data_IF_315672458205
#
_entry.id   IF_315672458205
#
_cell.length_a   1.000
_cell.length_b   1.000
_cell.length_c   1.000
_cell.angle_alpha   90.00
_cell.angle_beta   90.00
_cell.angle_gamma   90.00
#
_symmetry.space_group_name_H-M   'P 1'
#
loop_
_entity.id
_entity.type
_entity.pdbx_description
1 polymer ?
#
# COMPACT_ATOMS: atom_id res chain seq x y z
N UNK A 1 -60.26 66.73 -2.70
CA UNK A 1 -60.54 66.87 -4.49
C UNK A 1 -59.22 65.47 -4.65
N UNK A 2 -59.99 64.20 -4.76
CA UNK A 2 -58.70 63.54 -4.92
C UNK A 2 -59.75 62.55 -6.34
N UNK A 3 -59.77 62.52 -7.45
CA UNK A 3 -60.35 61.47 -8.68
C UNK A 3 -59.68 59.93 -8.53
N UNK A 4 -60.00 59.41 -8.19
CA UNK A 4 -59.69 57.27 -8.35
C UNK A 4 -59.45 57.23 -9.81
N UNK A 5 -58.37 56.95 -10.60
CA UNK A 5 -57.72 56.89 -11.62
C UNK A 5 -57.61 55.31 -11.87
N UNK A 6 -58.29 54.49 -12.76
CA UNK A 6 -58.49 53.37 -12.68
C UNK A 6 -57.35 52.79 -14.33
N UNK A 7 -55.85 52.66 -13.64
CA UNK A 7 -55.14 52.28 -14.63
C UNK A 7 -55.30 50.57 -14.89
N UNK A 8 -55.60 49.59 -16.24
CA UNK A 8 -56.24 48.68 -16.88
C UNK A 8 -54.44 47.86 -16.66
N UNK A 9 -54.49 46.80 -16.29
CA UNK A 9 -53.36 45.43 -16.52
C UNK A 9 -53.73 45.52 -18.15
N UNK A 10 -52.37 44.91 -18.79
CA UNK A 10 -52.77 44.52 -20.22
C UNK A 10 -52.44 42.94 -20.32
N UNK A 11 -53.21 42.35 -21.41
CA UNK A 11 -53.46 41.28 -21.25
C UNK A 11 -52.52 40.44 -21.18
N UNK A 12 -52.38 39.23 -20.02
CA UNK A 12 -51.57 37.87 -20.10
C UNK A 12 -51.01 36.83 -21.57
N UNK A 13 -50.49 37.20 -21.86
CA UNK A 13 -49.59 35.80 -23.00
C UNK A 13 -50.03 34.60 -22.64
N UNK A 14 -50.84 33.55 -23.07
CA UNK A 14 -50.83 32.38 -22.84
C UNK A 14 -49.28 31.99 -22.89
N UNK A 15 -48.93 30.99 -21.59
CA UNK A 15 -47.80 30.60 -21.32
C UNK A 15 -47.34 28.96 -22.25
N UNK A 16 -46.85 29.74 -23.28
CA UNK A 16 -46.11 28.34 -24.39
C UNK A 16 -45.55 27.93 -24.01
N UNK A 17 -45.69 26.62 -23.47
CA UNK A 17 -44.68 25.62 -22.81
C UNK A 17 -44.10 24.70 -23.49
N UNK A 18 -42.48 24.77 -23.61
CA UNK A 18 -42.28 24.21 -24.72
C UNK A 18 -42.09 22.27 -24.62
N UNK A 19 -43.79 22.01 -25.56
CA UNK A 19 -43.73 20.85 -26.13
C UNK A 19 -42.62 19.56 -26.61
N UNK A 20 -41.78 20.28 -26.83
CA UNK A 20 -40.75 19.59 -27.99
C UNK A 20 -39.54 18.60 -26.96
N UNK A 21 -39.47 18.66 -25.87
CA UNK A 21 -38.40 17.98 -25.08
C UNK A 21 -38.73 16.84 -24.97
N UNK A 22 -39.73 16.30 -24.59
CA UNK A 22 -40.32 15.08 -23.96
C UNK A 22 -40.42 14.11 -25.33
N UNK A 23 -41.14 14.65 -26.85
CA UNK A 23 -41.39 13.85 -28.00
C UNK A 23 -39.75 13.55 -29.12
N UNK A 24 -39.07 14.48 -28.61
CA UNK A 24 -37.68 13.70 -29.06
C UNK A 24 -36.49 12.56 -28.50
N UNK A 25 -36.78 12.81 -27.25
CA UNK A 25 -36.50 11.40 -25.79
C UNK A 25 -36.90 10.51 -26.47
N UNK A 26 -38.32 10.52 -26.84
CA UNK A 26 -39.38 9.59 -26.93
C UNK A 26 -38.95 8.77 -28.56
N UNK A 27 -38.66 10.02 -29.23
CA UNK A 27 -38.38 9.57 -30.91
C UNK A 27 -37.12 8.80 -31.15
N UNK A 28 -36.03 8.97 -30.19
CA UNK A 28 -34.48 8.87 -30.19
C UNK A 28 -34.91 7.30 -29.36
N UNK A 29 -35.62 7.09 -28.50
CA UNK A 29 -35.96 6.17 -27.84
C UNK A 29 -36.22 5.11 -29.26
N UNK A 30 -37.37 5.54 -30.03
CA UNK A 30 -37.98 4.58 -30.79
C UNK A 30 -37.20 4.10 -32.37
N UNK A 31 -36.07 4.37 -32.26
CA UNK A 31 -35.12 4.30 -33.59
C UNK A 31 -34.65 3.33 -32.86
N UNK A 32 -34.02 2.38 -34.10
CA UNK A 32 -33.49 0.87 -33.70
C UNK A 32 -32.56 0.98 -33.16
N UNK A 33 -31.53 1.71 -33.12
CA UNK A 33 -30.58 2.65 -32.14
C UNK A 33 -30.92 2.82 -30.52
N UNK A 34 -31.76 3.68 -30.82
CA UNK A 34 -32.35 3.58 -29.49
C UNK A 34 -32.60 2.32 -28.68
N UNK A 35 -33.91 1.73 -29.39
CA UNK A 35 -34.14 0.04 -28.64
C UNK A 35 -32.80 -0.97 -28.45
N UNK A 36 -31.82 -0.81 -29.61
CA UNK A 36 -30.84 -1.68 -29.05
C UNK A 36 -30.09 -0.90 -27.92
N UNK A 37 -29.73 0.45 -27.78
CA UNK A 37 -29.02 0.87 -26.52
C UNK A 37 -29.52 0.31 -25.16
N UNK A 38 -31.17 0.66 -25.13
CA UNK A 38 -31.84 0.10 -24.01
C UNK A 38 -31.75 -1.25 -23.62
N UNK A 39 -32.06 -1.94 -24.77
CA UNK A 39 -31.67 -3.82 -24.83
C UNK A 39 -30.51 -3.91 -24.07
N UNK A 40 -29.35 -3.32 -24.41
CA UNK A 40 -27.82 -3.30 -23.60
C UNK A 40 -28.30 -3.05 -22.72
N UNK A 41 -28.18 -2.16 -22.14
CA UNK A 41 -28.19 -1.22 -21.23
C UNK A 41 -29.11 -1.96 -20.24
N UNK A 42 -30.73 -2.80 -20.26
CA UNK A 42 -31.41 -3.58 -19.30
C UNK A 42 -30.85 -4.83 -19.46
N UNK A 43 -29.33 -5.63 -20.47
CA UNK A 43 -29.13 -6.42 -20.74
C UNK A 43 -27.77 -6.36 -19.25
N UNK A 44 -26.69 -5.30 -19.51
CA UNK A 44 -25.68 -4.99 -18.51
C UNK A 44 -26.46 -4.77 -17.03
N UNK A 45 -27.95 -4.17 -16.74
CA UNK A 45 -28.10 -3.92 -15.33
C UNK A 45 -28.79 -5.29 -14.74
N UNK A 46 -28.98 -5.94 -16.03
CA UNK A 46 -29.89 -7.57 -15.62
C UNK A 46 -28.62 -8.50 -15.02
N UNK A 47 -27.20 -8.30 -16.01
CA UNK A 47 -26.45 -9.31 -15.34
C UNK A 47 -25.44 -8.64 -14.24
N UNK A 48 -25.90 -6.96 -13.69
CA UNK A 48 -25.05 -6.57 -13.00
C UNK A 48 -25.62 -6.73 -12.02
N UNK A 49 -27.30 -7.22 -12.16
CA UNK A 49 -27.97 -7.61 -10.87
C UNK A 49 -28.06 -8.76 -10.73
N UNK A 50 -27.39 -9.58 -11.60
CA UNK A 50 -27.30 -11.35 -11.13
C UNK A 50 -26.20 -11.62 -10.47
N UNK A 51 -25.03 -11.18 -10.93
CA UNK A 51 -24.09 -10.90 -10.33
C UNK A 51 -23.91 -10.18 -8.93
N UNK A 52 -24.38 -9.49 -8.98
CA UNK A 52 -24.45 -8.94 -7.26
C UNK A 52 -25.66 -9.60 -6.31
N UNK A 53 -26.10 -10.56 -6.75
CA UNK A 53 -26.34 -11.99 -6.27
C UNK A 53 -25.67 -12.77 -5.61
N UNK A 54 -24.83 -12.75 -5.98
CA UNK A 54 -23.62 -13.53 -5.12
C UNK A 54 -23.02 -12.89 -4.07
N UNK A 55 -23.19 -13.57 -2.68
CA UNK A 55 -22.77 -12.89 -1.48
C UNK A 55 -21.70 -12.27 -1.37
N UNK A 56 -20.39 -13.44 -1.79
CA UNK A 56 -18.92 -12.83 -2.04
C UNK A 56 -18.40 -11.76 -2.92
N UNK A 57 -19.41 -11.43 -4.41
CA UNK A 57 -19.35 -10.53 -5.13
C UNK A 57 -19.85 -9.07 -4.68
N UNK A 58 -21.45 -9.02 -3.91
CA UNK A 58 -21.63 -8.18 -3.21
C UNK A 58 -20.60 -7.81 -1.56
N UNK A 59 -19.92 -8.50 -1.54
CA UNK A 59 -19.05 -8.51 0.23
C UNK A 59 -18.03 -7.64 -0.42
N UNK A 60 -17.29 -8.10 -1.69
CA UNK A 60 -16.08 -7.52 -2.54
C UNK A 60 -16.71 -6.01 -2.88
N UNK A 61 -17.51 -5.70 -3.59
CA UNK A 61 -18.15 -4.41 -3.92
C UNK A 61 -18.74 -3.52 -2.34
N UNK A 62 -18.81 -3.88 -1.72
CA UNK A 62 -19.03 -3.10 -0.37
C UNK A 62 -17.79 -3.25 0.19
N UNK A 63 -16.84 -3.84 -0.05
CA UNK A 63 -15.92 -3.33 1.08
C UNK A 63 -15.17 -2.33 -0.34
N UNK A 64 -15.21 -1.98 -1.65
CA UNK A 64 -14.32 -1.24 -2.62
C UNK A 64 -15.22 0.10 -2.32
N UNK A 65 -16.36 -0.16 -1.89
CA UNK A 65 -17.07 1.28 -2.20
C UNK A 65 -16.72 1.94 -0.59
N UNK A 66 -16.60 0.97 0.48
CA UNK A 66 -16.39 1.22 2.06
C UNK A 66 -14.54 1.80 1.57
N UNK A 67 -13.73 1.33 0.79
CA UNK A 67 -12.32 1.52 0.80
C UNK A 67 -12.68 2.96 0.28
N UNK A 68 -12.76 3.55 -1.31
CA UNK A 68 -13.58 4.57 -1.94
C UNK A 68 -14.20 5.61 -1.06
N UNK A 69 -15.14 5.52 -0.31
CA UNK A 69 -16.10 6.39 0.65
C UNK A 69 -14.78 6.74 2.26
N UNK A 70 -13.82 5.83 2.24
CA UNK A 70 -13.13 6.87 3.45
C UNK A 70 -11.42 6.96 3.01
N UNK A 71 -11.60 7.28 1.92
CA UNK A 71 -10.08 8.36 0.83
C UNK A 71 -8.96 7.16 1.49
N UNK A 72 -9.25 5.54 0.43
CA UNK A 72 -8.56 4.31 0.25
C UNK A 72 -7.30 4.85 -0.52
N UNK A 73 -7.54 5.20 -1.87
CA UNK A 73 -6.54 5.93 -2.76
C UNK A 73 -5.95 6.88 -2.25
N UNK A 74 -6.33 7.68 -1.20
CA UNK A 74 -5.37 9.01 -0.90
C UNK A 74 -4.48 8.58 0.17
N UNK A 75 -5.02 7.72 1.36
CA UNK A 75 -4.21 7.49 1.97
C UNK A 75 -2.95 6.10 1.43
N UNK A 76 -3.07 5.39 0.35
CA UNK A 76 -2.35 4.77 -0.54
C UNK A 76 -1.45 5.58 -1.07
N UNK A 77 -1.74 6.60 -2.10
CA UNK A 77 -1.08 7.82 -2.79
C UNK A 77 -0.13 7.84 -1.17
N UNK A 78 -0.64 8.76 -0.07
CA UNK A 78 0.13 9.34 1.09
C UNK A 78 1.03 8.17 1.06
N UNK A 79 1.14 6.83 1.53
CA UNK A 79 1.86 5.96 1.85
C UNK A 79 2.95 5.83 1.29
N UNK A 80 2.43 6.05 -0.24
CA UNK A 80 3.42 6.02 -1.54
C UNK A 80 4.64 6.98 -1.30
N UNK A 81 4.28 7.97 -1.22
CA UNK A 81 4.77 9.64 -1.19
C UNK A 81 5.81 9.28 0.14
N UNK A 82 5.32 8.80 1.04
CA UNK A 82 6.03 9.14 2.15
C UNK A 82 7.51 8.04 2.44
N UNK A 83 7.14 6.47 1.51
CA UNK A 83 8.02 5.53 1.34
C UNK A 83 8.84 6.29 0.49
N UNK A 84 8.22 6.79 -0.42
CA UNK A 84 9.55 6.91 -1.47
C UNK A 84 10.50 8.59 -0.27
N UNK A 85 9.62 9.50 -0.08
CA UNK A 85 10.46 10.25 0.68
C UNK A 85 11.39 9.38 1.55
N UNK A 86 10.79 8.29 2.34
CA UNK A 86 11.73 7.72 3.62
C UNK A 86 12.88 7.06 2.83
N UNK A 87 13.29 6.67 1.39
CA UNK A 87 14.17 5.94 1.13
C UNK A 87 15.35 6.43 0.98
N UNK A 88 15.29 8.17 1.21
CA UNK A 88 16.76 8.82 1.13
C UNK A 88 17.49 8.55 2.04
N UNK A 89 16.66 9.12 3.22
CA UNK A 89 17.38 8.87 4.74
C UNK A 89 17.42 7.28 5.06
N UNK A 90 16.88 6.30 4.52
CA UNK A 90 17.54 4.82 4.70
C UNK A 90 18.41 4.56 4.49
N UNK A 91 18.78 5.16 2.89
CA UNK A 91 20.16 5.07 1.90
C UNK A 91 21.27 5.50 2.78
N UNK A 92 20.96 6.83 3.17
CA UNK A 92 21.74 7.59 3.79
C UNK A 92 22.81 6.70 5.31
N UNK A 93 21.59 5.47 6.25
CA UNK A 93 21.68 5.15 7.11
C UNK A 93 22.57 3.82 6.74
N UNK A 94 21.98 3.28 5.37
CA UNK A 94 22.44 1.95 4.66
C UNK A 94 23.90 2.29 4.27
N UNK A 95 24.11 3.48 4.42
CA UNK A 95 25.83 4.54 3.08
C UNK A 95 26.83 4.33 4.25
N UNK A 96 26.33 4.77 5.42
CA UNK A 96 26.83 4.94 6.76
C UNK A 96 27.40 3.50 7.81
N UNK A 97 25.98 2.98 7.64
CA UNK A 97 26.29 1.37 7.90
C UNK A 97 27.50 0.45 7.30
N UNK A 98 27.60 0.83 6.15
CA UNK A 98 28.54 0.12 5.73
C UNK A 98 29.54 0.71 5.47
N UNK A 99 29.77 2.22 6.03
CA UNK A 99 30.53 2.73 5.80
C UNK A 99 31.73 2.37 7.42
N UNK A 100 31.07 1.78 8.45
CA UNK A 100 31.22 1.73 9.77
C UNK A 100 31.92 0.34 9.51
N UNK A 101 31.01 -0.54 8.61
CA UNK A 101 31.57 -2.32 8.59
C UNK A 101 33.07 -2.12 7.86
N UNK A 102 33.03 -1.39 6.75
CA UNK A 102 34.27 -1.15 5.75
C UNK A 102 35.59 -0.50 7.08
N UNK A 103 34.91 0.59 7.61
CA UNK A 103 36.07 1.36 8.79
C UNK A 103 36.80 0.25 9.87
N UNK A 104 36.08 -0.85 10.06
CA UNK A 104 36.27 -1.98 11.17
C UNK A 104 37.04 -2.99 10.35
N UNK A 105 36.37 -3.25 8.89
CA UNK A 105 37.70 -4.07 8.25
C UNK A 105 38.38 -3.77 7.01
N UNK A 106 39.44 -3.08 7.35
CA UNK A 106 40.17 -2.74 6.02
C UNK A 106 40.51 -3.42 5.42
N UNK A 107 40.85 -4.71 5.75
CA UNK A 107 40.78 -6.03 4.52
C UNK A 107 40.00 -6.22 3.52
N UNK A 108 38.54 -6.06 4.13
CA UNK A 108 37.34 -6.71 3.29
C UNK A 108 37.40 -5.30 2.10
N UNK A 109 37.74 -4.01 2.61
CA UNK A 109 37.76 -2.61 1.71
C UNK A 109 38.96 -3.05 0.87
N UNK A 110 40.29 -3.52 0.88
CA UNK A 110 41.18 -3.86 -0.45
C UNK A 110 40.82 -4.76 -1.23
N UNK A 111 39.91 -5.69 -0.44
CA UNK A 111 39.15 -6.86 -1.55
C UNK A 111 38.60 -5.85 -2.48
N UNK A 112 37.18 -5.43 -2.00
CA UNK A 112 36.40 -4.77 -2.44
C UNK A 112 36.96 -3.98 -3.85
N UNK A 113 38.16 -3.03 -3.15
CA UNK A 113 38.95 -2.02 -4.34
C UNK A 113 39.92 -3.03 -5.80
N UNK A 114 40.15 -4.20 -5.31
CA UNK A 114 41.30 -4.97 -6.16
C UNK A 114 40.00 -5.41 -6.77
N UNK A 115 38.42 -5.95 -6.75
CA UNK A 115 37.77 -6.79 -7.51
C UNK A 115 37.42 -5.85 -7.97
N UNK A 116 37.22 -4.53 -7.81
CA UNK A 116 36.77 -3.47 -8.83
C UNK A 116 37.23 -3.30 -9.42
N UNK A 117 38.59 -3.09 -8.87
CA UNK A 117 40.02 -2.39 -10.29
C UNK A 117 40.36 -3.71 -11.66
N UNK A 118 39.40 -5.35 -11.07
CA UNK A 118 39.60 -6.29 -11.91
C UNK A 118 38.80 -6.25 -12.88
N UNK A 119 37.11 -5.66 -12.30
CA UNK A 119 36.21 -6.00 -13.17
C UNK A 119 35.69 -5.26 -13.76
N UNK A 120 36.40 -3.92 -13.48
CA UNK A 120 35.65 -2.48 -14.55
C UNK A 120 36.95 -1.81 -15.14
N UNK A 121 36.85 -2.36 -16.54
CA UNK A 121 37.80 -1.98 -17.49
C UNK A 121 37.39 -0.51 -17.74
N UNK A 122 36.73 0.37 -17.35
CA UNK A 122 36.65 2.14 -17.00
C UNK A 122 37.42 2.71 -16.08
N UNK A 123 38.34 3.34 -16.15
CA UNK A 123 39.38 3.76 -15.11
C UNK A 123 38.34 5.09 -14.34
N UNK A 124 37.78 5.94 -15.07
CA UNK A 124 36.62 6.70 -14.60
C UNK A 124 35.88 5.83 -13.51
N UNK A 125 34.89 5.13 -13.59
CA UNK A 125 33.91 4.02 -13.25
C UNK A 125 34.42 3.94 -12.19
N UNK A 126 36.06 2.60 -11.78
CA UNK A 126 36.76 2.77 -10.77
C UNK A 126 37.38 4.01 -10.16
N UNK A 127 37.60 5.16 -10.46
CA UNK A 127 38.07 6.25 -9.99
C UNK A 127 36.88 6.81 -9.11
N UNK A 128 35.62 6.93 -10.07
CA UNK A 128 34.40 7.25 -8.84
C UNK A 128 33.79 6.07 -8.10
N UNK A 129 34.15 4.77 -8.15
CA UNK A 129 33.84 4.29 -7.23
C UNK A 129 34.91 4.34 -5.73
N UNK A 130 36.12 4.46 -6.32
CA UNK A 130 37.12 4.48 -5.30
C UNK A 130 36.34 5.80 -4.16
N UNK A 131 36.33 6.93 -4.82
CA UNK A 131 35.92 8.00 -4.07
C UNK A 131 34.50 7.89 -3.35
N UNK A 132 33.50 7.63 -3.81
CA UNK A 132 32.65 6.92 -3.49
C UNK A 132 32.40 6.34 -1.79
N UNK A 133 33.22 4.80 -2.10
CA UNK A 133 33.70 3.99 -0.88
C UNK A 133 34.79 5.25 0.30
N UNK A 134 35.65 5.86 -0.47
CA UNK A 134 36.39 6.38 0.49
C UNK A 134 35.40 7.88 1.58
N UNK A 135 34.70 8.23 0.46
CA UNK A 135 33.48 9.51 1.07
C UNK A 135 32.80 8.99 2.15
N UNK A 136 32.26 7.80 1.98
CA UNK A 136 31.35 6.99 2.75
C UNK A 136 32.02 6.36 4.24
N UNK A 137 33.56 5.94 3.99
CA UNK A 137 33.97 5.77 5.02
C UNK A 137 34.20 6.78 6.33
N UNK A 138 35.00 8.07 5.12
CA UNK A 138 35.35 9.34 6.16
C UNK A 138 34.39 9.90 6.57
N UNK A 139 32.92 9.97 6.00
CA UNK A 139 32.05 10.90 6.23
C UNK A 139 30.75 10.01 7.02
N UNK A 140 31.21 8.79 7.52
CA UNK A 140 30.39 8.13 8.49
C UNK A 140 29.15 8.76 9.15
N UNK A 141 30.16 9.00 9.77
CA UNK A 141 29.66 9.49 11.78
C UNK A 141 28.54 10.69 11.04
N UNK A 142 29.15 11.53 10.30
CA UNK A 142 27.85 12.95 9.78
C UNK A 142 26.66 12.58 8.96
N UNK A 143 27.06 11.49 8.01
CA UNK A 143 25.94 11.31 7.31
C UNK A 143 25.27 9.74 8.00
N UNK A 144 25.48 9.08 8.82
CA UNK A 144 24.95 8.45 9.93
C UNK A 144 24.16 9.06 10.73
N UNK A 145 24.58 9.83 11.41
CA UNK A 145 23.97 10.94 12.17
C UNK A 145 22.69 12.05 11.43
N UNK A 146 23.26 12.57 10.35
CA UNK A 146 21.83 13.12 9.45
C UNK A 146 21.18 12.49 9.43
N UNK A 147 21.45 11.38 8.72
CA UNK A 147 20.04 10.26 8.20
C UNK A 147 19.44 9.57 9.06
N UNK A 148 20.39 8.92 10.34
CA UNK A 148 19.32 8.69 11.26
C UNK A 148 17.98 9.63 12.17
N UNK A 149 18.46 10.91 12.30
CA UNK A 149 17.58 12.17 12.29
C UNK A 149 16.77 12.02 11.27
N UNK A 150 17.01 12.21 10.45
CA UNK A 150 15.93 12.46 9.51
C UNK A 150 15.14 11.23 8.93
N UNK A 151 15.96 9.96 9.02
CA UNK A 151 15.12 8.65 8.83
C UNK A 151 14.07 8.38 10.40
N UNK A 152 14.44 8.86 11.16
CA UNK A 152 13.29 8.96 12.70
C UNK A 152 12.39 9.93 12.17
N UNK A 153 12.37 10.92 12.11
CA UNK A 153 11.41 11.59 11.59
C UNK A 153 10.78 11.13 10.67
N UNK A 154 10.90 11.00 9.10
CA UNK A 154 10.65 10.40 8.45
C UNK A 154 9.86 9.68 8.54
N UNK A 155 10.21 8.51 9.11
CA UNK A 155 10.07 7.35 9.74
C UNK A 155 8.06 7.35 10.63
N UNK A 156 8.32 8.12 11.93
CA UNK A 156 7.67 8.53 12.78
C UNK A 156 6.58 8.99 11.42
N UNK A 157 6.75 10.03 10.95
CA UNK A 157 5.33 10.63 10.22
C UNK A 157 4.29 9.18 9.43
N UNK A 158 5.97 8.38 8.35
CA UNK A 158 5.38 7.69 7.71
C UNK A 158 4.19 6.57 8.66
N UNK A 159 4.41 6.06 9.90
CA UNK A 159 3.65 5.60 10.82
C UNK A 159 2.30 6.10 11.21
N UNK A 160 2.44 7.62 11.05
CA UNK A 160 1.48 8.13 11.91
C UNK A 160 0.48 8.20 10.83
N UNK A 161 0.80 8.27 9.62
CA UNK A 161 -0.12 8.03 8.36
C UNK A 161 -0.47 6.89 7.92
N UNK A 162 0.39 5.79 8.34
CA UNK A 162 -0.11 4.55 7.92
C UNK A 162 -1.04 3.80 8.89
N UNK A 163 -0.52 4.36 10.16
CA UNK A 163 -1.63 4.44 11.32
C UNK A 163 -3.03 4.78 11.04
N UNK A 164 -3.31 6.07 10.61
CA UNK A 164 -4.77 6.65 10.08
C UNK A 164 -5.61 5.91 8.93
N UNK A 165 -4.70 5.74 7.94
CA UNK A 165 -5.09 4.93 6.67
C UNK A 165 -5.84 3.33 7.75
N UNK A 166 -4.89 2.45 8.29
CA UNK A 166 -5.56 1.43 9.15
C UNK A 166 -6.75 1.43 9.86
N UNK A 167 -6.92 3.12 10.91
CA UNK A 167 -7.93 3.26 11.11
C UNK A 167 -8.78 3.74 10.43
N UNK A 168 -8.68 4.47 9.79
CA UNK A 168 -9.64 4.87 8.76
C UNK A 168 -10.06 4.24 7.92
N UNK A 169 -10.02 2.92 7.50
CA UNK A 169 -10.69 1.64 7.35
C UNK A 169 -11.48 0.71 8.48
N UNK A 170 -10.74 0.45 9.35
CA UNK A 170 -11.01 -0.26 10.46
C UNK A 170 -11.99 0.19 11.11
N UNK A 171 -12.42 0.99 11.45
CA UNK A 171 -13.80 1.96 12.32
C UNK A 171 -14.91 1.39 11.51
N UNK A 172 -15.76 1.24 12.53
CA UNK A 172 -17.55 1.07 12.13
C UNK A 172 -17.88 2.09 11.45
N UNK A 173 -18.08 3.64 12.42
CA UNK A 173 -19.01 4.25 11.70
C UNK A 173 -17.47 5.57 11.14
N UNK A 174 -17.36 6.31 9.76
CA UNK A 174 -16.59 6.86 9.66
C UNK A 174 -17.01 8.68 9.99
N UNK A 175 -16.79 9.06 10.73
CA UNK A 175 -16.77 10.50 11.47
C UNK A 175 -15.57 11.54 11.20
N UNK A 176 -15.69 12.89 10.20
CA UNK A 176 -14.72 13.62 9.95
C UNK A 176 -14.12 14.44 10.89
N UNK A 177 -14.36 13.86 12.64
CA UNK A 177 -14.63 14.67 13.56
C UNK A 177 -12.99 14.13 14.12
N UNK A 178 -12.10 15.32 14.58
CA UNK A 178 -10.91 14.96 15.16
C UNK A 178 -11.17 14.74 16.55
N UNK A 179 -11.68 13.81 16.54
CA UNK A 179 -12.01 13.42 18.40
C UNK A 179 -11.01 12.83 19.54
N UNK A 180 -9.89 12.22 19.01
CA UNK A 180 -8.43 12.24 19.55
C UNK A 180 -7.74 13.40 20.16
N UNK A 181 -8.45 14.31 20.95
CA UNK A 181 -7.26 14.86 21.70
C UNK A 181 -6.26 14.24 22.88
N UNK A 182 -5.59 13.83 21.88
CA UNK A 182 -4.37 13.46 22.66
C UNK A 182 -3.13 14.10 22.79
N UNK A 183 -2.21 13.97 23.72
CA UNK A 183 -1.19 14.82 23.77
C UNK A 183 -0.20 14.50 22.77
N UNK A 184 0.89 15.51 21.64
CA UNK A 184 1.10 15.70 20.61
C UNK A 184 2.37 14.33 21.02
N UNK A 185 2.90 14.59 21.89
CA UNK A 185 3.99 13.62 22.74
C UNK A 185 3.57 12.54 22.41
N UNK A 186 2.30 11.85 23.46
CA UNK A 186 2.42 10.71 23.50
C UNK A 186 2.19 10.25 21.99
N UNK A 187 1.42 10.37 21.10
CA UNK A 187 0.96 9.84 19.48
C UNK A 187 2.50 9.77 19.40
N UNK A 188 3.70 10.49 19.16
CA UNK A 188 4.98 10.85 18.77
C UNK A 188 5.20 9.10 19.09
N UNK A 189 5.46 9.54 20.60
CA UNK A 189 5.96 7.75 21.16
C UNK A 189 5.43 6.71 21.16
N UNK A 190 4.44 6.65 20.63
CA UNK A 190 3.58 5.60 20.14
C UNK A 190 3.95 5.42 19.27
N UNK A 191 4.41 6.19 18.15
CA UNK A 191 4.03 5.78 16.46
C UNK A 191 5.77 5.38 16.56
N UNK A 192 6.52 5.95 17.21
CA UNK A 192 8.03 5.31 17.69
C UNK A 192 8.02 4.10 17.77
N UNK A 193 7.30 3.66 19.05
CA UNK A 193 7.63 1.99 18.84
C UNK A 193 6.59 1.29 18.19
N UNK A 194 5.60 1.68 17.69
CA UNK A 194 5.51 0.82 16.25
C UNK A 194 6.11 1.05 15.13
N UNK A 195 7.14 1.73 14.92
CA UNK A 195 8.16 1.65 13.79
C UNK A 195 8.89 0.92 13.93
N UNK A 196 9.57 0.76 15.74
CA UNK A 196 10.44 0.00 15.71
C UNK A 196 10.10 -1.73 15.74
N UNK A 197 8.81 -1.89 16.26
CA UNK A 197 8.15 -3.25 16.26
C UNK A 197 7.88 -3.28 14.92
N UNK A 198 7.61 -2.93 13.82
CA UNK A 198 7.63 -2.87 12.44
C UNK A 198 8.72 -3.49 12.03
N UNK A 199 10.11 -2.78 12.24
CA UNK A 199 11.04 -3.00 11.42
C UNK A 199 11.44 -4.55 12.52
N UNK A 200 11.36 -5.04 13.81
CA UNK A 200 11.75 -5.89 14.45
C UNK A 200 10.58 -7.22 13.73
N UNK A 201 9.91 -6.78 13.21
CA UNK A 201 8.25 -7.77 12.73
C UNK A 201 8.95 -8.19 10.98
N UNK A 202 9.72 -7.09 10.59
CA UNK A 202 10.01 -7.41 9.01
C UNK A 202 11.30 -8.22 9.27
N UNK A 203 11.93 -8.30 9.63
CA UNK A 203 13.58 -8.95 10.15
C UNK A 203 13.23 -9.95 10.72
N UNK A 204 12.32 -10.71 11.45
CA UNK A 204 11.69 -11.50 11.75
C UNK A 204 11.57 -12.39 10.42
N UNK A 205 10.14 -11.45 10.00
CA UNK A 205 9.70 -12.20 8.99
C UNK A 205 10.30 -12.59 8.04
N UNK A 206 11.96 -11.91 7.32
CA UNK A 206 12.36 -11.84 6.07
C UNK A 206 13.74 -12.71 6.57
N UNK A 207 13.97 -12.86 7.95
CA UNK A 207 14.91 -14.49 8.64
C UNK A 207 14.12 -15.47 8.24
N UNK A 208 12.58 -16.13 8.60
CA UNK A 208 12.00 -17.24 8.42
C UNK A 208 11.82 -17.41 6.68
N UNK A 209 11.76 -16.54 6.19
CA UNK A 209 11.53 -16.58 4.52
C UNK A 209 13.07 -17.01 4.52
N UNK A 210 14.15 -16.28 4.48
CA UNK A 210 15.34 -16.59 4.29
C UNK A 210 16.12 -17.96 5.12
N UNK A 211 15.93 -18.34 5.81
CA UNK A 211 15.90 -19.83 6.45
C UNK A 211 15.31 -20.86 5.89
N UNK A 212 14.03 -20.36 5.67
CA UNK A 212 13.52 -21.21 5.28
C UNK A 212 13.73 -21.90 3.41
N UNK A 213 14.03 -20.65 2.97
CA UNK A 213 14.82 -21.25 1.48
C UNK A 213 15.62 -21.88 1.40
N UNK A 214 16.86 -21.26 2.30
CA UNK A 214 18.20 -21.99 2.03
C UNK A 214 18.07 -23.61 2.67
N UNK A 215 17.20 -23.61 3.91
CA UNK A 215 16.85 -25.24 4.08
C UNK A 215 16.46 -26.15 3.35
N UNK A 216 14.94 -25.64 2.46
CA UNK A 216 15.19 -26.01 1.57
C UNK A 216 15.74 -26.32 0.56
N UNK A 217 16.76 -26.07 -0.26
CA UNK A 217 17.55 -25.78 -1.01
C UNK A 217 18.72 -26.75 -0.54
N UNK A 218 19.19 -26.95 0.89
CA UNK A 218 19.79 -27.88 1.40
C UNK A 218 19.45 -29.03 1.40
N UNK A 219 17.86 -29.36 1.71
CA UNK A 219 17.37 -30.70 1.85
C UNK A 219 17.72 -31.04 0.38
N UNK A 220 17.06 -30.30 -0.43
CA UNK A 220 16.99 -30.99 -1.63
C UNK A 220 18.27 -31.50 -2.79
N UNK A 221 19.21 -30.38 -2.04
CA UNK A 221 20.60 -31.11 -2.77
C UNK A 221 20.61 -32.18 -1.86
N UNK A 222 20.98 -32.68 -0.28
CA UNK A 222 21.47 -33.37 0.53
C UNK A 222 20.68 -34.67 -0.06
N UNK A 223 19.48 -35.19 -0.40
CA UNK A 223 18.26 -36.03 -0.57
C UNK A 223 18.58 -36.21 -2.26
N UNK A 224 19.52 -35.66 -2.72
CA UNK A 224 19.44 -35.95 -4.34
C UNK A 224 17.94 -35.56 -5.13
N UNK A 225 17.38 -34.77 -4.47
CA UNK A 225 15.92 -34.84 -4.89
C UNK A 225 15.85 -34.19 -6.30
N UNK A 226 16.85 -33.81 -6.75
CA UNK A 226 17.08 -32.52 -8.14
C UNK A 226 16.48 -33.51 -9.31
N UNK A 227 16.64 -34.64 -9.02
CA UNK A 227 15.93 -35.78 -10.66
C UNK A 227 14.45 -36.19 -10.46
N UNK A 228 13.94 -35.46 -9.21
CA UNK A 228 12.17 -36.14 -8.66
C UNK A 228 11.40 -35.61 -9.56
N UNK A 229 11.03 -34.67 -10.75
CA UNK A 229 10.13 -34.25 -10.52
C UNK A 229 9.04 -33.84 -9.79
N UNK A 230 8.29 -34.93 -9.76
CA UNK A 230 7.16 -35.01 -9.67
C UNK A 230 6.75 -34.36 -7.36
N UNK A 231 7.92 -34.36 -7.36
CA UNK A 231 8.19 -33.59 -5.49
C UNK A 231 8.71 -32.24 -5.50
N UNK A 232 8.51 -31.77 -6.62
CA UNK A 232 8.89 -30.26 -6.95
C UNK A 232 7.60 -29.34 -6.31
N UNK A 233 6.25 -29.62 -6.93
CA UNK A 233 5.10 -29.46 -6.27
C UNK A 233 4.93 -29.28 -5.13
N UNK A 234 5.25 -30.50 -4.00
CA UNK A 234 5.49 -30.51 -2.64
C UNK A 234 6.09 -28.95 -2.35
N UNK A 235 7.81 -29.37 -2.27
CA UNK A 235 8.48 -28.41 -2.51
C UNK A 235 8.08 -27.10 -2.31
N UNK A 236 7.35 -26.66 -3.59
CA UNK A 236 6.89 -25.25 -3.72
C UNK A 236 5.44 -24.82 -2.77
N UNK A 237 4.94 -25.95 -2.69
CA UNK A 237 3.50 -25.76 -1.16
C UNK A 237 4.56 -25.38 0.02
N UNK A 238 5.24 -26.08 0.31
CA UNK A 238 5.84 -25.82 1.45
C UNK A 238 6.74 -24.46 1.84
N UNK A 239 7.53 -23.79 0.77
CA UNK A 239 7.99 -22.42 0.43
C UNK A 239 6.84 -21.71 0.09
N UNK A 240 5.72 -21.80 -0.51
CA UNK A 240 4.54 -20.75 -0.14
C UNK A 240 3.73 -20.91 1.13
N UNK A 241 3.66 -21.75 2.29
CA UNK A 241 2.94 -22.31 3.32
C UNK A 241 3.88 -21.31 3.83
N UNK A 242 4.96 -21.33 4.05
CA UNK A 242 6.08 -20.16 5.13
C UNK A 242 6.20 -19.23 4.26
N UNK A 243 6.14 -18.54 3.20
CA UNK A 243 5.69 -17.51 2.92
C UNK A 243 4.63 -16.74 3.71
N UNK A 244 3.27 -17.45 3.21
CA UNK A 244 2.37 -16.94 3.67
C UNK A 244 2.27 -16.99 5.37
N UNK A 245 2.89 -17.56 5.88
CA UNK A 245 2.91 -18.19 7.41
C UNK A 245 3.84 -16.64 7.67
N UNK A 246 4.84 -16.28 7.32
CA UNK A 246 5.56 -14.98 6.68
C UNK A 246 4.89 -13.92 7.06
N UNK A 247 4.66 -13.67 5.82
CA UNK A 247 3.40 -12.71 5.90
C UNK A 247 2.54 -12.48 6.55
N UNK A 248 1.46 -13.65 7.53
CA UNK A 248 0.59 -13.63 8.39
C UNK A 248 0.85 -12.76 9.72
N UNK A 249 2.02 -13.23 10.02
CA UNK A 249 2.72 -12.79 11.32
C UNK A 249 3.11 -11.31 11.04
N UNK A 250 3.09 -10.72 10.23
CA UNK A 250 3.64 -9.04 10.06
C UNK A 250 2.27 -8.47 9.30
N UNK A 251 1.19 -9.13 8.51
CA UNK A 251 -0.17 -8.31 8.76
C UNK A 251 -0.52 -8.59 10.12
N UNK A 252 -0.78 -9.43 11.15
CA UNK A 252 -0.89 -10.14 12.45
C UNK A 252 -0.34 -9.02 13.25
N UNK A 253 0.61 -8.63 13.17
CA UNK A 253 1.53 -7.69 13.97
C UNK A 253 1.10 -5.93 13.70
N UNK A 254 0.71 -5.93 12.09
CA UNK A 254 0.13 -4.36 11.84
C UNK A 254 -1.11 -4.42 12.35
N UNK A 255 -2.10 -5.38 12.01
CA UNK A 255 -3.66 -5.33 12.83
C UNK A 255 -4.17 -5.17 13.94
N UNK A 256 -3.05 -5.93 14.67
CA UNK A 256 -2.74 -5.98 16.34
C UNK A 256 -2.67 -4.40 16.70
N UNK A 257 -1.21 -4.03 16.47
CA UNK A 257 -0.41 -3.19 17.12
C UNK A 257 -1.15 -1.73 16.43
N UNK A 258 -1.29 -1.40 15.45
CA UNK A 258 -2.12 0.01 14.75
C UNK A 258 -3.21 0.10 15.62
N UNK A 259 -4.35 -0.58 15.64
CA UNK A 259 -5.24 0.06 16.31
C UNK A 259 -5.45 0.07 17.37
N UNK A 260 -5.61 1.79 17.60
CA UNK A 260 -6.17 2.02 18.97
C UNK A 260 -7.15 1.07 19.56
N UNK A 261 -8.14 0.83 18.98
CA UNK A 261 -9.39 -0.22 19.57
C UNK A 261 -9.36 -1.64 19.06
N UNK A 262 -8.93 -2.83 19.95
CA UNK A 262 -8.96 -3.96 19.83
C UNK A 262 -10.21 -4.34 18.46
N UNK A 263 -9.74 -4.79 17.53
CA UNK A 263 -10.97 -4.75 16.87
C UNK A 263 -11.57 -6.93 17.34
N UNK A 264 -12.78 -7.15 16.96
CA UNK A 264 -13.37 -7.88 17.35
C UNK A 264 -12.15 -9.20 17.18
N UNK A 265 -11.58 -10.34 17.84
CA UNK A 265 -10.61 -11.63 17.52
C UNK A 265 -10.79 -12.36 16.60
N UNK A 266 -12.11 -12.63 16.04
CA UNK A 266 -12.33 -13.80 14.74
C UNK A 266 -11.80 -12.52 13.99
N UNK A 267 -12.15 -11.19 13.77
CA UNK A 267 -12.40 -10.49 12.36
C UNK A 267 -11.02 -9.95 11.67
N UNK A 268 -9.41 -10.00 12.99
CA UNK A 268 -8.39 -9.93 13.31
C UNK A 268 -8.05 -11.02 12.25
N UNK A 269 -8.15 -12.35 13.14
CA UNK A 269 -7.16 -13.59 12.50
C UNK A 269 -7.58 -13.96 10.99
N UNK A 270 -9.06 -13.46 10.68
CA UNK A 270 -9.71 -13.46 9.41
C UNK A 270 -9.19 -12.86 8.50
N UNK A 271 -8.82 -11.53 8.60
CA UNK A 271 -8.83 -10.71 7.96
C UNK A 271 -7.40 -10.57 7.68
N UNK A 272 -6.54 -10.89 8.72
CA UNK A 272 -4.87 -10.57 8.17
C UNK A 272 -4.59 -12.27 7.47
N UNK A 273 -5.39 -13.44 7.44
CA UNK A 273 -5.47 -14.57 6.44
C UNK A 273 -5.58 -14.06 5.18
N UNK A 274 -6.44 -13.55 4.99
CA UNK A 274 -7.09 -12.85 3.57
C UNK A 274 -6.13 -11.78 3.20
N UNK A 275 -5.56 -11.46 3.76
CA UNK A 275 -4.53 -10.30 3.60
C UNK A 275 -3.10 -11.17 3.52
N UNK A 276 -2.36 -11.85 3.76
CA UNK A 276 -1.86 -12.77 3.68
C UNK A 276 -1.94 -13.76 2.42
N UNK A 277 -2.56 -14.25 2.20
CA UNK A 277 -2.87 -14.95 0.91
C UNK A 277 -2.61 -14.14 -0.16
N UNK A 278 -4.16 -12.71 -0.01
CA UNK A 278 -3.93 -11.93 -1.49
C UNK A 278 -2.83 -11.31 -1.58
N UNK A 279 -1.95 -10.91 -0.59
CA UNK A 279 -0.42 -10.61 -0.87
C UNK A 279 0.64 -11.40 -1.45
N UNK A 280 0.10 -12.41 -0.96
CA UNK A 280 1.17 -13.74 -1.32
C UNK A 280 1.09 -14.15 -2.99
N UNK A 281 -0.38 -14.02 -3.97
CA UNK A 281 -1.22 -14.12 -5.17
C UNK A 281 -0.42 -12.71 -5.94
N UNK A 282 -0.31 -11.57 -5.52
CA UNK A 282 0.20 -10.26 -5.74
C UNK A 282 1.51 -10.68 -6.30
N UNK A 283 2.51 -10.86 -4.60
CA UNK A 283 3.83 -11.20 -4.72
C UNK A 283 4.51 -12.28 -6.14
N UNK A 284 3.39 -13.36 -6.19
CA UNK A 284 3.76 -14.68 -7.03
C UNK A 284 3.20 -14.32 -8.60
N UNK A 285 2.39 -13.44 -8.78
CA UNK A 285 1.90 -12.77 -10.12
C UNK A 285 3.20 -12.29 -11.01
#
# INVERSE_FOLDING_TARGET
>A
MTPENDDRRPPQEPDTQPEKSKSTLEALNDTAVGQKASRALKTVTGTAAKVQRNPVIAHLLRAAERFNDRLGNQFGAAITYFSFLSMIPILMVSFAAAGFVLAWHPTLLQDIFDKILQNVSDPTLAATLKNTINTAVQQRTAVGLVGLLVALYSGINWMGNLREAIRAQSRDVWERRPQDEEKIWVKYFRDLISLIGLLVALIITLSITSVAGSAQQMIISALYLDNIEWLKPAWRLIGLAISIFANYLLFFWIFWRLPRHRPRRKALFRGTLIAAIGFEIIKSS
#
